data_IF_865706461605
#
_entry.id   IF_865706461605
#
_cell.length_a   1.000
_cell.length_b   1.000
_cell.length_c   1.000
_cell.angle_alpha   90.00
_cell.angle_beta   90.00
_cell.angle_gamma   90.00
#
_symmetry.space_group_name_H-M   'P 1'
#
loop_
_entity.id
_entity.type
_entity.pdbx_description
1 polymer ?
#
# COMPACT_ATOMS: atom_id res chain seq x y z
N UNK A 1 2.77 -28.24 -2.30
CA UNK A 1 4.04 -27.88 -1.79
C UNK A 1 3.31 -26.09 -1.48
N UNK A 2 3.32 -26.00 -0.50
CA UNK A 2 2.52 -24.72 0.52
C UNK A 2 3.46 -24.43 0.99
N UNK A 3 5.31 -24.67 1.39
CA UNK A 3 5.84 -24.44 2.60
C UNK A 3 6.63 -23.36 2.60
N UNK A 4 6.64 -22.67 1.67
CA UNK A 4 7.77 -21.62 1.55
C UNK A 4 7.50 -19.92 2.64
N UNK A 5 6.00 -19.72 2.03
CA UNK A 5 5.57 -18.56 2.48
C UNK A 5 4.77 -19.14 4.54
N UNK A 6 4.96 -20.14 4.76
CA UNK A 6 4.72 -20.84 6.32
C UNK A 6 5.90 -20.51 6.87
N UNK A 7 6.67 -21.04 6.68
CA UNK A 7 8.51 -20.64 6.67
C UNK A 7 8.73 -19.09 6.99
N UNK A 8 8.77 -18.64 5.64
CA UNK A 8 9.06 -17.07 6.30
C UNK A 8 8.07 -16.88 7.33
N UNK A 9 6.58 -16.44 7.52
CA UNK A 9 5.82 -16.43 8.60
C UNK A 9 6.10 -17.13 9.89
N UNK A 10 6.96 -18.20 10.09
CA UNK A 10 7.72 -18.78 11.57
C UNK A 10 8.66 -18.40 11.68
N UNK A 11 9.41 -17.95 10.77
CA UNK A 11 10.64 -17.30 11.11
C UNK A 11 11.01 -15.77 11.54
N UNK A 12 9.65 -15.11 10.79
CA UNK A 12 9.50 -13.88 11.88
C UNK A 12 8.85 -13.88 13.24
N UNK A 13 7.82 -14.89 13.01
CA UNK A 13 7.24 -14.96 14.58
C UNK A 13 8.04 -15.60 15.64
N UNK A 14 9.37 -16.38 14.87
CA UNK A 14 10.42 -16.63 16.33
C UNK A 14 11.69 -15.35 16.24
N UNK A 15 11.17 -14.30 15.55
CA UNK A 15 12.22 -13.63 15.74
C UNK A 15 13.57 -13.93 14.77
N UNK A 16 13.65 -14.74 14.31
CA UNK A 16 14.67 -15.38 12.69
C UNK A 16 14.84 -14.22 11.96
N UNK A 17 14.58 -13.03 11.32
CA UNK A 17 14.96 -11.58 11.11
C UNK A 17 15.77 -11.86 10.09
N UNK A 18 17.23 -12.18 10.54
CA UNK A 18 18.29 -12.46 9.59
C UNK A 18 18.48 -13.71 8.65
N UNK A 19 17.45 -14.94 8.87
CA UNK A 19 17.10 -16.11 8.00
C UNK A 19 16.49 -15.56 6.93
N UNK A 20 15.31 -14.83 7.13
CA UNK A 20 14.25 -14.67 6.13
C UNK A 20 15.00 -13.93 4.94
N UNK A 21 16.56 -13.29 4.77
CA UNK A 21 16.99 -13.03 3.31
C UNK A 21 17.43 -14.19 2.28
N UNK A 22 17.89 -15.45 3.29
CA UNK A 22 18.34 -16.60 2.72
C UNK A 22 17.21 -17.42 2.16
N UNK A 23 15.73 -17.68 2.91
CA UNK A 23 14.68 -18.52 2.31
C UNK A 23 14.47 -18.04 1.51
N UNK A 24 13.65 -18.63 0.41
CA UNK A 24 13.41 -18.95 -1.16
C UNK A 24 12.13 -18.34 -0.97
N UNK A 25 12.35 -17.34 -1.97
CA UNK A 25 10.74 -16.50 -2.46
C UNK A 25 9.52 -17.18 -3.23
N UNK A 26 8.94 -18.00 -2.46
CA UNK A 26 7.82 -18.32 -3.05
C UNK A 26 7.37 -18.13 -4.70
N UNK A 27 6.86 -18.81 -5.42
CA UNK A 27 6.33 -18.81 -6.65
C UNK A 27 5.44 -18.00 -6.80
N UNK A 28 3.95 -18.50 -5.66
CA UNK A 28 3.04 -18.00 -5.98
C UNK A 28 2.37 -17.12 -4.38
N UNK A 29 1.66 -16.33 -4.31
CA UNK A 29 0.95 -15.90 -2.69
C UNK A 29 -0.19 -15.91 -2.71
N UNK A 30 -0.83 -15.75 -1.35
CA UNK A 30 -2.39 -15.42 -1.41
C UNK A 30 -2.46 -14.09 -1.24
N UNK A 31 -3.55 -13.36 -2.03
CA UNK A 31 -3.33 -11.82 -2.32
C UNK A 31 -5.41 -11.74 -2.19
N UNK A 32 -5.46 -10.53 -1.82
CA UNK A 32 -7.27 -10.23 -1.85
C UNK A 32 -7.00 -9.55 -3.34
N UNK A 33 -8.08 -9.94 -4.32
CA UNK A 33 -8.01 -9.23 -5.60
C UNK A 33 -9.48 -9.19 -6.28
N UNK A 34 -9.48 -8.57 -6.95
CA UNK A 34 -10.98 -7.89 -7.84
C UNK A 34 -10.47 -8.27 -9.24
N UNK A 35 -11.10 -8.61 -9.83
CA UNK A 35 -10.97 -8.80 -11.47
C UNK A 35 -11.81 -7.99 -12.73
N UNK A 36 -10.69 -8.07 -13.89
CA UNK A 36 -11.15 -7.17 -15.03
C UNK A 36 -12.64 -7.65 -15.53
N UNK A 37 -12.76 -8.81 -15.63
CA UNK A 37 -13.69 -9.19 -16.05
C UNK A 37 -15.07 -9.30 -15.76
N UNK A 38 -14.98 -8.63 -14.28
CA UNK A 38 -15.71 -8.48 -13.21
C UNK A 38 -16.14 -7.13 -13.10
N UNK A 39 -15.78 -6.40 -14.13
CA UNK A 39 -15.69 -4.52 -13.47
C UNK A 39 -17.32 -4.12 -13.44
N UNK A 40 -17.82 -4.43 -14.29
CA UNK A 40 -19.29 -4.03 -14.90
C UNK A 40 -20.33 -4.68 -13.95
N UNK A 41 -20.13 -6.04 -13.00
CA UNK A 41 -21.14 -6.36 -12.24
C UNK A 41 -22.08 -5.84 -11.68
N UNK A 42 -21.56 -4.59 -10.87
CA UNK A 42 -22.60 -3.75 -10.42
C UNK A 42 -23.09 -2.68 -11.44
N UNK A 43 -23.02 -2.49 -12.56
CA UNK A 43 -23.14 -1.17 -13.44
C UNK A 43 -24.93 -0.97 -13.07
N UNK A 44 -25.75 -1.63 -12.56
CA UNK A 44 -27.09 -1.10 -12.55
C UNK A 44 -27.64 -1.27 -10.95
N UNK A 45 -26.77 -1.03 -9.89
CA UNK A 45 -27.09 -0.93 -8.94
C UNK A 45 -26.64 0.38 -7.90
N UNK A 46 -27.68 1.06 -7.27
CA UNK A 46 -26.90 1.91 -6.12
C UNK A 46 -25.62 1.35 -5.58
N UNK A 47 -24.63 3.00 -5.17
CA UNK A 47 -23.45 2.20 -4.87
C UNK A 47 -23.47 1.93 -3.28
N UNK A 48 -24.56 2.24 -2.87
CA UNK A 48 -25.09 1.72 -0.93
C UNK A 48 -25.47 0.17 -0.93
N UNK A 49 -25.58 -0.70 -2.26
CA UNK A 49 -26.15 -1.99 -2.63
C UNK A 49 -24.60 -3.04 -3.25
N UNK A 50 -23.90 -2.22 -3.59
CA UNK A 50 -23.23 -2.78 -4.13
C UNK A 50 -21.97 -3.28 -3.04
N UNK A 51 -21.76 -4.92 -2.83
CA UNK A 51 -21.36 -5.36 -1.66
C UNK A 51 -19.83 -5.68 -2.23
N UNK A 52 -18.75 -5.59 -1.32
CA UNK A 52 -17.47 -5.87 -1.78
C UNK A 52 -17.02 -7.37 -1.58
N UNK A 53 -18.34 -8.28 -0.82
CA UNK A 53 -17.69 -9.42 -0.45
C UNK A 53 -18.24 -9.93 -1.89
N UNK A 54 -18.68 -10.11 -2.89
CA UNK A 54 -19.01 -10.27 -4.27
C UNK A 54 -18.26 -10.21 -4.93
N UNK A 55 -17.06 -8.97 -5.05
CA UNK A 55 -16.10 -8.84 -5.90
C UNK A 55 -14.47 -9.08 -5.55
N UNK A 56 -14.41 -9.40 -4.22
CA UNK A 56 -13.26 -9.26 -3.66
C UNK A 56 -12.74 -10.57 -3.33
N UNK A 57 -11.78 -11.41 -3.85
CA UNK A 57 -11.50 -13.11 -4.08
C UNK A 57 -10.38 -12.73 -3.14
N UNK A 58 -10.17 -14.25 -2.50
CA UNK A 58 -9.07 -14.52 -1.98
C UNK A 58 -8.26 -15.76 -3.59
N UNK A 59 -7.21 -15.04 -4.23
CA UNK A 59 -6.52 -16.02 -5.14
C UNK A 59 -5.12 -16.11 -4.16
N UNK A 60 -4.66 -17.01 -5.11
CA UNK A 60 -3.48 -17.48 -5.19
C UNK A 60 -2.35 -17.06 -7.10
N UNK A 61 -1.98 -16.09 -6.44
CA UNK A 61 -1.00 -15.11 -7.49
C UNK A 61 -0.07 -15.36 -7.46
N UNK A 62 0.63 -15.34 -8.96
CA UNK A 62 2.03 -15.13 -9.30
C UNK A 62 2.81 -14.06 -8.75
N UNK A 63 4.10 -14.46 -8.12
CA UNK A 63 5.07 -13.23 -7.37
C UNK A 63 5.73 -12.44 -8.67
N UNK A 64 5.54 -11.30 -8.54
CA UNK A 64 6.30 -10.16 -9.36
C UNK A 64 7.37 -10.25 -9.85
N UNK A 65 8.47 -10.10 -10.97
CA UNK A 65 9.60 -9.93 -11.09
C UNK A 65 9.93 -8.63 -10.27
N UNK A 66 11.18 -8.33 -9.49
CA UNK A 66 11.46 -7.49 -8.81
C UNK A 66 12.31 -6.59 -9.61
N UNK A 67 11.96 -5.34 -9.81
CA UNK A 67 12.84 -4.56 -10.12
C UNK A 67 13.52 -3.57 -9.27
N UNK A 68 14.65 -3.12 -10.24
CA UNK A 68 15.51 -2.15 -9.54
C UNK A 68 14.66 -0.81 -8.87
N UNK A 69 15.59 -0.64 -7.69
CA UNK A 69 15.02 0.13 -6.50
C UNK A 69 13.88 0.30 -5.67
N UNK A 70 13.73 -1.56 -6.03
CA UNK A 70 11.89 -2.10 -4.58
C UNK A 70 12.52 -3.15 -3.79
N UNK A 71 11.18 -3.32 -3.67
CA UNK A 71 11.80 -4.34 -2.22
C UNK A 71 10.19 -4.86 -2.32
N UNK A 72 10.62 -6.68 -2.01
CA UNK A 72 9.91 -7.71 -1.78
C UNK A 72 9.38 -7.26 -0.41
N UNK A 73 8.57 -7.59 0.13
CA UNK A 73 7.80 -7.07 1.63
C UNK A 73 7.23 -8.88 1.65
N UNK A 74 7.43 -9.44 2.81
CA UNK A 74 6.43 -10.49 3.68
C UNK A 74 5.62 -9.79 4.23
N UNK A 75 4.29 -9.70 3.99
CA UNK A 75 3.80 -8.67 4.63
C UNK A 75 2.71 -9.68 6.09
N UNK A 76 2.83 -8.90 7.49
CA UNK A 76 2.52 -9.59 8.78
C UNK A 76 0.69 -8.89 8.59
N UNK A 77 1.13 -7.25 8.34
CA UNK A 77 -0.51 -7.14 8.72
C UNK A 77 -1.02 -6.26 7.11
N UNK A 78 -2.27 -5.88 7.04
CA UNK A 78 -2.31 -4.29 6.17
C UNK A 78 -3.82 -3.96 6.92
N UNK A 79 -4.39 -2.73 6.18
CA UNK A 79 -5.72 -2.43 6.53
C UNK A 79 -6.45 -2.31 5.46
N UNK A 80 -7.71 -1.91 6.14
CA UNK A 80 -8.57 -1.19 4.87
C UNK A 80 -8.49 -0.03 4.67
N UNK A 81 -8.75 0.68 3.86
CA UNK A 81 -8.98 2.39 3.33
C UNK A 81 -10.44 2.50 2.82
N UNK A 82 -10.58 3.52 2.50
CA UNK A 82 -11.89 3.80 1.62
C UNK A 82 -11.76 3.70 -0.06
N UNK A 83 -9.99 4.08 -0.39
CA UNK A 83 -9.64 3.26 -1.45
C UNK A 83 -9.60 1.68 -2.14
N UNK A 84 -9.57 0.79 -0.69
CA UNK A 84 -9.88 -0.63 -1.25
C UNK A 84 -11.30 -0.38 -1.34
N UNK A 85 -12.17 0.24 -0.50
CA UNK A 85 -13.60 0.10 -0.74
C UNK A 85 -14.21 0.28 -1.95
N UNK A 86 -13.64 1.24 -2.53
CA UNK A 86 -14.05 1.97 -4.23
C UNK A 86 -13.34 1.14 -4.65
N UNK A 87 -12.19 0.38 -5.04
CA UNK A 87 -11.74 -0.64 -5.78
C UNK A 87 -12.70 -1.77 -5.48
N UNK A 88 -13.28 -1.84 -4.31
CA UNK A 88 -13.80 -3.33 -4.68
C UNK A 88 -15.24 -2.98 -5.03
N UNK A 89 -16.15 -1.67 -5.08
CA UNK A 89 -17.28 -1.64 -6.08
C UNK A 89 -17.19 -0.88 -7.34
N UNK A 90 -15.56 -0.78 -7.64
CA UNK A 90 -15.28 -0.31 -9.15
C UNK A 90 -15.34 1.00 -9.37
N UNK A 91 -15.74 1.77 -7.93
CA UNK A 91 -16.36 3.28 -8.31
C UNK A 91 -14.78 4.38 -8.05
N UNK A 92 -14.83 5.49 -8.52
CA UNK A 92 -15.73 6.18 -9.49
C UNK A 92 -15.95 5.14 -10.80
N UNK A 93 -14.52 4.92 -11.08
CA UNK A 93 -14.61 3.81 -11.82
C UNK A 93 -13.19 2.79 -11.93
N UNK A 94 -13.33 1.50 -12.53
CA UNK A 94 -12.62 0.56 -12.18
C UNK A 94 -11.18 0.71 -12.68
N UNK A 95 -10.43 -0.03 -11.18
CA UNK A 95 -8.57 0.79 -11.38
C UNK A 95 -8.25 0.25 -12.16
N UNK A 96 -8.74 -0.88 -13.16
CA UNK A 96 -7.83 -1.57 -14.05
C UNK A 96 -7.71 -0.54 -15.31
N UNK A 97 -8.30 0.62 -15.32
CA UNK A 97 -8.12 1.70 -15.93
C UNK A 97 -6.47 2.38 -16.20
N UNK A 98 -6.48 2.42 -14.82
CA UNK A 98 -5.41 2.74 -13.88
C UNK A 98 -3.85 2.02 -14.13
N UNK A 99 -4.15 0.90 -14.00
CA UNK A 99 -3.47 -0.28 -14.23
C UNK A 99 -2.67 -0.25 -15.62
N UNK A 100 -3.74 -0.45 -16.62
CA UNK A 100 -3.80 -0.55 -18.13
C UNK A 100 -2.89 0.78 -18.65
N UNK A 101 -3.19 2.24 -18.24
CA UNK A 101 -2.57 3.24 -18.60
C UNK A 101 -1.12 3.24 -17.89
N UNK A 102 -0.91 3.03 -16.57
CA UNK A 102 0.44 2.65 -16.17
C UNK A 102 1.47 1.83 -17.20
N UNK A 103 0.57 0.64 -17.23
CA UNK A 103 1.32 -0.64 -18.22
C UNK A 103 1.66 -0.41 -19.67
N UNK A 104 1.85 0.60 -19.77
CA UNK A 104 2.05 1.02 -21.33
C UNK A 104 3.22 2.19 -21.40
N UNK A 105 3.85 2.69 -20.06
CA UNK A 105 4.37 3.58 -20.19
C UNK A 105 6.08 3.08 -19.84
N UNK A 106 6.46 1.79 -19.15
CA UNK A 106 7.62 0.69 -19.71
C UNK A 106 7.22 -0.24 -19.60
N UNK A 107 8.29 -1.13 -19.90
CA UNK A 107 8.54 -2.56 -20.02
C UNK A 107 8.29 -3.65 -18.57
N UNK A 108 8.85 -2.17 -17.32
CA UNK A 108 8.55 -2.89 -16.02
C UNK A 108 7.35 -2.29 -15.59
N UNK A 109 6.99 -1.22 -15.80
CA UNK A 109 5.30 -1.17 -15.51
C UNK A 109 4.05 -1.85 -16.20
N UNK A 110 4.70 -2.61 -16.98
CA UNK A 110 3.65 -3.97 -17.79
C UNK A 110 3.03 -4.97 -17.27
N UNK A 111 3.96 -5.12 -15.78
CA UNK A 111 3.76 -6.29 -14.90
C UNK A 111 2.68 -5.72 -14.14
N UNK A 112 2.11 -4.96 -13.34
CA UNK A 112 0.76 -4.57 -13.11
C UNK A 112 -0.14 -4.22 -13.89
N UNK A 113 -0.43 -4.46 -14.99
CA UNK A 113 -1.52 -4.52 -16.39
C UNK A 113 -1.28 -6.17 -16.59
N UNK A 114 -2.61 -6.40 -15.08
CA UNK A 114 -2.83 -8.05 -15.12
C UNK A 114 -4.43 -8.30 -15.26
N UNK A 115 -5.08 -9.11 -15.55
CA UNK A 115 -6.58 -9.73 -15.66
C UNK A 115 -7.41 -9.35 -14.04
N UNK A 116 -6.27 -9.22 -12.98
CA UNK A 116 -6.48 -9.35 -11.67
C UNK A 116 -6.01 -7.93 -11.24
N UNK A 117 -6.33 -7.59 -9.61
CA UNK A 117 -5.61 -6.45 -9.04
C UNK A 117 -5.61 -6.94 -7.71
N UNK A 118 -4.24 -6.98 -7.29
CA UNK A 118 -3.94 -7.43 -5.95
C UNK A 118 -4.19 -6.27 -4.80
N UNK A 119 -5.20 -5.65 -4.06
CA UNK A 119 -5.70 -4.57 -3.42
C UNK A 119 -4.84 -4.33 -2.26
N UNK A 120 -5.20 -2.82 -1.62
CA UNK A 120 -4.14 -2.83 -0.43
C UNK A 120 -3.16 -1.89 -0.31
N UNK A 121 -3.33 -0.90 0.51
CA UNK A 121 -2.31 0.32 0.40
C UNK A 121 -1.57 0.39 1.31
N UNK A 122 -1.83 0.02 2.49
CA UNK A 122 -1.19 -0.27 3.76
C UNK A 122 -0.44 -1.68 3.60
N UNK A 123 0.77 -1.61 4.75
CA UNK A 123 1.44 -2.96 5.19
C UNK A 123 2.52 -2.29 6.72
N UNK A 124 2.27 -3.59 6.74
CA UNK A 124 3.34 -3.75 8.19
C UNK A 124 4.30 -5.32 7.73
N UNK A 125 5.34 -5.19 7.94
CA UNK A 125 6.28 -7.20 7.67
C UNK A 125 7.67 -6.52 7.26
N UNK A 126 8.61 -7.88 6.57
CA UNK A 126 9.49 -7.59 6.75
C UNK A 126 10.50 -7.50 5.54
N UNK A 127 10.94 -6.90 5.14
CA UNK A 127 11.96 -6.91 3.62
C UNK A 127 12.27 -8.46 3.34
N UNK A 128 12.05 -9.02 2.19
CA UNK A 128 12.18 -10.37 1.73
C UNK A 128 12.86 -10.66 1.17
N UNK A 129 13.09 -9.27 -0.17
CA UNK A 129 14.37 -8.93 -1.00
C UNK A 129 14.59 -7.48 -1.44
N UNK A 130 15.54 -7.38 -2.40
CA UNK A 130 15.45 -5.45 -2.37
C UNK A 130 16.12 -5.96 -4.05
N UNK A 131 15.55 -5.11 -5.05
CA UNK A 131 15.92 -4.61 -5.99
C UNK A 131 17.53 -4.31 -6.10
N UNK A 132 18.22 -3.96 -7.16
CA UNK A 132 19.38 -3.26 -7.74
C UNK A 132 19.24 -2.01 -7.39
N UNK A 133 20.19 -1.59 -6.72
CA UNK A 133 20.20 -0.12 -6.71
C UNK A 133 19.53 0.60 -4.82
N UNK A 134 19.19 -0.59 -4.21
CA UNK A 134 18.70 -0.24 -2.80
C UNK A 134 19.92 -0.40 -2.05
N UNK A 135 19.99 0.58 -1.17
CA UNK A 135 21.34 0.69 -0.15
C UNK A 135 20.57 0.54 1.37
N UNK A 136 19.69 1.34 1.29
CA UNK A 136 18.83 1.95 2.72
C UNK A 136 17.87 0.69 3.32
N UNK A 137 17.79 -0.26 2.85
CA UNK A 137 16.94 -1.22 3.17
C UNK A 137 18.29 -2.53 2.71
N UNK A 138 17.73 -3.44 3.74
CA UNK A 138 18.19 -4.69 3.46
C UNK A 138 16.90 -6.08 4.09
N UNK A 139 16.97 -7.48 3.46
CA UNK A 139 16.43 -8.37 4.08
C UNK A 139 16.44 -8.54 5.32
N UNK A 140 15.06 -8.47 6.12
CA UNK A 140 15.07 -8.81 7.56
C UNK A 140 14.51 -7.56 8.28
N UNK A 141 14.71 -6.20 7.36
CA UNK A 141 14.43 -5.19 8.24
C UNK A 141 12.91 -5.03 7.86
N UNK A 142 12.43 -4.84 9.56
CA UNK A 142 11.03 -4.85 9.72
C UNK A 142 10.56 -3.29 9.09
N UNK A 143 9.61 -3.29 8.40
CA UNK A 143 8.73 -2.31 7.60
C UNK A 143 7.38 -1.53 7.60
N UNK A 144 6.80 -0.59 7.62
CA UNK A 144 5.96 0.30 6.89
C UNK A 144 5.83 0.07 5.85
N UNK A 145 4.95 0.53 4.75
CA UNK A 145 5.36 1.66 3.83
C UNK A 145 3.74 2.54 3.47
N UNK A 146 4.45 3.57 3.45
CA UNK A 146 3.23 4.64 2.46
C UNK A 146 3.14 4.29 1.20
N UNK A 147 1.63 5.18 0.94
CA UNK A 147 0.96 4.82 -0.61
C UNK A 147 1.45 5.12 -1.79
N UNK A 148 2.04 6.57 -1.72
CA UNK A 148 2.68 7.55 -2.61
C UNK A 148 3.99 6.91 -3.47
N UNK A 149 3.64 6.03 -4.80
CA UNK A 149 4.62 5.63 -5.53
C UNK A 149 4.95 7.31 -6.59
N UNK A 150 6.05 7.06 -6.70
CA UNK A 150 6.99 8.43 -8.16
C UNK A 150 7.57 7.98 -8.61
N UNK A 151 7.56 8.42 -9.86
CA UNK A 151 8.55 8.24 -10.51
C UNK A 151 9.93 8.87 -10.50
N UNK A 152 9.64 10.41 -10.25
CA UNK A 152 10.41 11.72 -9.89
C UNK A 152 11.59 11.90 -11.49
N UNK A 153 10.77 11.23 -12.65
CA UNK A 153 11.77 11.52 -14.15
C UNK A 153 11.39 12.87 -14.78
N UNK A 154 10.30 13.62 -14.09
CA UNK A 154 9.97 14.94 -14.38
C UNK A 154 10.28 15.72 -13.04
N UNK A 155 11.15 16.80 -13.82
CA UNK A 155 11.53 17.92 -12.84
C UNK A 155 10.01 18.68 -11.64
N UNK A 156 9.04 18.60 -12.56
CA UNK A 156 7.50 18.59 -11.47
C UNK A 156 7.69 18.61 -9.96
N UNK A 157 8.01 16.96 -9.69
CA UNK A 157 8.16 16.63 -7.79
C UNK A 157 9.06 16.97 -7.13
N UNK A 158 10.25 17.68 -7.97
CA UNK A 158 11.69 17.61 -6.80
C UNK A 158 11.56 18.85 -6.06
N UNK A 159 10.48 19.27 -5.86
CA UNK A 159 10.27 20.59 -4.66
C UNK A 159 8.87 19.95 -3.81
N UNK A 160 8.67 19.01 -4.34
CA UNK A 160 6.96 18.42 -3.98
C UNK A 160 6.93 17.39 -4.61
N UNK A 161 6.96 15.85 -4.18
CA UNK A 161 6.81 14.93 -4.83
C UNK A 161 5.43 14.54 -5.16
N UNK A 162 4.41 14.82 -4.43
CA UNK A 162 3.23 15.51 -4.57
C UNK A 162 3.09 15.88 -6.09
N UNK A 163 3.60 16.90 -6.74
CA UNK A 163 3.62 17.09 -7.93
C UNK A 163 3.81 16.25 -9.13
N UNK A 164 4.67 15.24 -8.82
CA UNK A 164 5.36 14.41 -9.86
C UNK A 164 4.33 14.17 -10.81
N UNK A 165 4.21 14.30 -11.94
CA UNK A 165 2.60 13.86 -12.74
C UNK A 165 2.90 12.44 -12.49
N UNK A 166 3.55 11.50 -12.41
CA UNK A 166 3.41 9.96 -12.86
C UNK A 166 2.96 9.67 -11.63
N UNK A 167 2.82 10.08 -10.36
CA UNK A 167 2.13 9.88 -8.90
C UNK A 167 1.18 9.59 -8.87
N UNK A 168 1.37 8.23 -7.99
CA UNK A 168 -0.16 6.95 -7.88
C UNK A 168 0.46 6.85 -6.50
N UNK A 169 -0.74 5.99 -5.97
CA UNK A 169 -1.47 5.31 -4.93
C UNK A 169 -0.92 3.74 -4.83
N UNK A 170 -0.15 3.45 -4.31
CA UNK A 170 0.19 2.13 -4.04
C UNK A 170 -0.99 0.71 -3.81
N UNK A 171 -1.42 0.10 -4.47
CA UNK A 171 -2.37 -0.72 -3.88
C UNK A 171 -3.77 -0.12 -5.03
N UNK A 172 -4.02 0.74 -5.52
CA UNK A 172 -4.90 1.36 -5.73
C UNK A 172 -4.85 1.58 -7.51
N UNK A 173 -3.84 2.53 -8.05
CA UNK A 173 -3.38 2.86 -9.40
C UNK A 173 -2.14 1.99 -9.48
N UNK A 174 -1.66 1.30 -9.14
CA UNK A 174 -0.75 0.10 -9.10
C UNK A 174 -1.07 -1.27 -8.45
N UNK A 175 -0.64 -2.60 -9.19
CA UNK A 175 -0.88 -3.66 -8.46
C UNK A 175 -0.17 -4.31 -7.79
N UNK A 176 -0.42 -5.04 -6.93
CA UNK A 176 0.53 -5.86 -6.08
C UNK A 176 0.86 -4.98 -4.39
N UNK A 177 -0.81 -4.69 -4.23
CA UNK A 177 -0.97 -4.16 -2.89
C UNK A 177 -0.52 -4.85 -1.54
N UNK A 178 -1.01 -4.29 -0.20
CA UNK A 178 -0.84 -5.15 1.14
C UNK A 178 -1.49 -5.63 1.34
N UNK A 179 -2.92 -6.21 1.05
CA UNK A 179 -3.60 -7.02 1.59
C UNK A 179 -3.19 -8.87 0.90
N UNK A 180 -2.47 -8.98 0.71
CA UNK A 180 -1.57 -10.08 0.48
C UNK A 180 -0.49 -10.34 1.80
N UNK A 181 -0.09 -11.64 0.89
CA UNK A 181 1.19 -12.64 2.22
C UNK A 181 2.38 -12.27 1.41
N UNK A 182 2.14 -11.62 0.23
CA UNK A 182 3.55 -10.66 -0.20
C UNK A 182 2.90 -9.96 -0.55
N UNK A 183 4.20 -8.29 -0.84
CA UNK A 183 3.67 -7.01 -1.83
C UNK A 183 5.04 -6.49 -2.54
N UNK A 184 4.66 -5.86 -3.29
CA UNK A 184 5.69 -5.50 -4.38
C UNK A 184 5.48 -3.77 -4.27
N UNK A 185 6.80 -3.08 -3.19
CA UNK A 185 6.95 -1.81 -3.25
C UNK A 185 8.02 -1.33 -3.84
N UNK A 186 8.00 0.20 -3.60
CA UNK A 186 8.91 0.97 -4.18
C UNK A 186 9.96 1.09 -3.21
N UNK A 187 10.93 0.81 -2.76
CA UNK A 187 11.95 1.48 -1.51
C UNK A 187 12.25 2.70 -1.15
N UNK A 188 11.42 3.66 -1.98
CA UNK A 188 11.43 5.02 -1.69
C UNK A 188 10.24 5.19 -0.69
N UNK A 189 9.22 3.83 -0.67
CA UNK A 189 8.00 3.77 0.15
C UNK A 189 8.01 3.10 1.87
N UNK A 190 9.52 3.03 1.68
CA UNK A 190 9.05 1.88 2.99
C UNK A 190 9.63 2.99 4.34
N UNK A 191 9.37 2.91 5.35
CA UNK A 191 9.63 3.44 6.51
C UNK A 191 9.87 2.40 7.75
N UNK A 192 10.55 2.63 8.43
CA UNK A 192 10.77 1.51 9.99
C UNK A 192 9.50 1.44 10.42
N UNK A 193 9.15 -0.13 10.82
CA UNK A 193 8.12 -0.25 11.86
C UNK A 193 8.19 0.44 13.29
N UNK A 194 7.25 0.91 13.74
CA UNK A 194 7.39 1.57 15.12
C UNK A 194 7.39 0.05 16.62
N UNK A 195 9.03 0.12 16.69
CA UNK A 195 9.18 -1.28 17.65
C UNK A 195 8.52 -1.18 19.41
N UNK A 196 7.52 -0.76 19.35
CA UNK A 196 6.79 -0.95 20.55
C UNK A 196 4.91 -0.82 19.52
N UNK A 197 5.01 -1.35 18.56
CA UNK A 197 3.57 -1.35 18.23
C UNK A 197 3.44 -3.24 17.81
N UNK A 198 2.62 -3.86 17.57
CA UNK A 198 2.33 -4.85 17.22
C UNK A 198 2.40 -4.86 15.48
N UNK A 199 1.81 -5.73 14.68
CA UNK A 199 2.14 -5.78 13.00
C UNK A 199 0.95 -4.80 12.20
N UNK A 200 -0.25 -5.56 13.08
CA UNK A 200 -1.63 -4.80 12.83
C UNK A 200 -1.90 -3.37 13.55
N UNK A 201 -1.18 -2.98 14.75
CA UNK A 201 -0.67 -1.68 15.02
C UNK A 201 -0.42 -0.95 13.98
N UNK A 202 0.92 -1.85 13.66
CA UNK A 202 1.62 -0.36 12.81
C UNK A 202 1.29 -0.62 11.66
N UNK A 203 0.48 -1.03 10.93
CA UNK A 203 -0.29 -1.53 9.37
C UNK A 203 -1.33 -0.28 9.51
N UNK A 204 -1.87 0.37 10.52
CA UNK A 204 -2.92 0.72 10.59
C UNK A 204 -2.77 2.81 10.22
N UNK A 205 -1.79 3.19 10.76
CA UNK A 205 -1.82 4.18 10.41
C UNK A 205 -1.59 4.03 8.88
N UNK A 206 -0.91 4.39 8.13
CA UNK A 206 0.07 4.40 7.09
C UNK A 206 -0.23 5.20 6.20
N UNK A 207 -1.67 5.48 5.17
CA UNK A 207 -2.52 6.43 4.40
C UNK A 207 -2.77 7.71 4.99
N UNK A 208 -4.18 6.81 6.20
CA UNK A 208 -4.77 8.04 6.65
C UNK A 208 -4.12 9.19 7.71
N UNK A 209 -2.90 8.71 8.12
CA UNK A 209 -1.85 9.20 9.39
C UNK A 209 -1.38 10.33 8.56
N UNK A 210 -1.05 9.76 7.52
CA UNK A 210 0.32 10.63 6.40
C UNK A 210 -0.71 11.83 5.59
N UNK A 211 -1.49 11.20 5.37
CA UNK A 211 -3.18 12.17 4.62
C UNK A 211 -2.99 13.38 5.39
N UNK A 212 -3.73 12.70 6.68
CA UNK A 212 -4.10 13.86 7.57
C UNK A 212 -3.01 14.90 8.21
N UNK A 213 -1.70 14.09 8.48
CA UNK A 213 -0.62 15.19 8.56
C UNK A 213 -0.26 15.75 7.53
N UNK A 214 -0.23 15.98 6.25
CA UNK A 214 -0.22 16.24 5.08
C UNK A 214 -1.06 17.69 5.40
N UNK A 215 -2.48 17.62 5.23
CA UNK A 215 -3.66 18.10 5.43
C UNK A 215 -3.39 19.05 6.26
N UNK A 216 -3.19 18.74 7.62
CA UNK A 216 -3.57 19.58 8.25
C UNK A 216 -1.96 20.17 9.40
N UNK A 217 -0.83 19.36 9.70
CA UNK A 217 0.59 19.51 10.01
C UNK A 217 1.16 20.66 9.18
N UNK A 218 1.40 19.84 7.71
CA UNK A 218 2.71 20.27 6.98
C UNK A 218 1.81 21.80 6.16
N UNK A 219 3.64 22.52 6.05
CA UNK A 219 3.17 23.90 5.52
C UNK A 219 2.85 23.93 3.94
N UNK A 220 2.53 22.48 3.64
CA UNK A 220 2.00 22.21 2.00
C UNK A 220 0.07 22.29 2.46
N UNK A 221 -0.02 22.22 3.46
CA UNK A 221 -1.68 22.01 3.59
C UNK A 221 -2.04 23.11 4.40
N UNK A 222 -2.48 23.06 5.84
CA UNK A 222 -3.67 23.95 6.80
C UNK A 222 -2.43 25.03 7.93
N UNK A 223 -0.82 24.28 7.63
CA UNK A 223 -0.02 24.76 8.26
C UNK A 223 -0.42 24.97 9.81
N UNK A 224 -1.00 23.79 10.35
CA UNK A 224 -2.02 24.54 12.12
C UNK A 224 -0.81 24.44 13.01
N UNK A 225 -1.49 25.77 13.73
CA UNK A 225 -0.32 26.26 14.82
C UNK A 225 -1.22 26.24 16.38
N UNK A 226 -0.34 26.07 17.38
CA UNK A 226 -0.81 26.02 18.58
C UNK A 226 -2.04 27.30 18.87
N UNK A 227 -3.29 26.86 19.62
CA UNK A 227 -4.20 27.88 19.87
C UNK A 227 -5.32 27.65 18.51
N UNK A 228 -4.89 27.07 17.25
CA UNK A 228 -6.01 27.40 16.48
C UNK A 228 -7.11 26.46 16.85
N UNK A 229 -8.06 26.88 16.43
CA UNK A 229 -9.57 26.09 16.43
C UNK A 229 -10.15 25.55 15.08
N UNK A 230 -9.64 24.10 15.25
CA UNK A 230 -10.33 23.10 14.13
C UNK A 230 -11.23 22.51 14.52
N UNK A 231 -12.01 22.32 13.22
CA UNK A 231 -13.02 21.97 13.01
C UNK A 231 -12.83 20.62 11.96
N UNK A 232 -12.97 19.29 13.02
CA UNK A 232 -12.79 17.77 11.92
C UNK A 232 -13.93 17.03 12.02
N UNK A 233 -14.13 16.90 10.58
CA UNK A 233 -15.43 16.05 10.06
C UNK A 233 -15.41 15.02 10.23
N UNK A 234 -16.21 13.73 10.58
CA UNK A 234 -15.92 12.75 10.55
C UNK A 234 -14.51 11.89 11.61
N UNK A 235 -14.57 12.63 13.00
CA UNK A 235 -13.56 12.64 13.75
C UNK A 235 -13.31 11.29 14.09
N UNK A 236 -13.90 10.39 14.27
CA UNK A 236 -13.83 9.09 15.23
C UNK A 236 -13.27 7.84 13.37
N UNK A 237 -13.38 8.42 12.60
CA UNK A 237 -13.15 7.87 10.85
C UNK A 237 -12.05 8.02 11.01
N UNK A 238 -11.00 7.17 9.99
CA UNK A 238 -9.45 6.98 9.49
C UNK A 238 -9.02 8.02 9.65
N UNK A 239 -9.13 9.00 8.82
CA UNK A 239 -8.53 10.62 8.78
C UNK A 239 -9.18 11.22 9.87
N UNK A 240 -9.95 11.43 10.36
CA UNK A 240 -10.41 12.21 11.46
C UNK A 240 -9.71 12.08 12.62
N UNK A 241 -9.26 10.52 13.16
CA UNK A 241 -8.60 9.91 14.34
C UNK A 241 -7.34 10.83 14.74
N UNK A 242 -6.60 10.61 13.57
CA UNK A 242 -5.52 11.08 13.05
C UNK A 242 -5.50 12.58 13.37
N UNK A 243 -6.62 13.16 12.79
CA UNK A 243 -6.66 14.87 12.53
C UNK A 243 -6.94 15.36 14.13
N UNK A 244 -7.43 14.68 15.12
CA UNK A 244 -8.20 14.84 16.36
C UNK A 244 -6.62 14.62 16.88
N UNK A 245 -5.61 13.73 16.78
CA UNK A 245 -4.56 13.62 17.42
C UNK A 245 -3.47 14.72 17.01
N UNK A 246 -3.72 15.42 16.28
CA UNK A 246 -2.17 16.25 15.77
C UNK A 246 -3.39 17.40 16.32
N UNK A 247 -4.21 17.72 16.11
CA UNK A 247 -4.96 19.17 16.67
C UNK A 247 -4.34 19.10 18.24
N UNK A 248 -4.99 18.03 19.06
CA UNK A 248 -4.19 17.63 20.27
C UNK A 248 -3.02 17.92 20.44
N UNK A 249 -1.94 17.17 19.72
CA UNK A 249 -0.56 17.28 19.86
C UNK A 249 0.07 19.01 20.00
N UNK A 250 -0.72 19.50 18.44
CA UNK A 250 -0.14 20.95 18.17
C UNK A 250 -0.46 22.00 19.29
N UNK A 251 -1.79 21.61 19.80
CA UNK A 251 -1.98 22.40 21.21
C UNK A 251 -2.70 23.95 20.87
#
# INVERSE_FOLDING_TARGET
>A
MEAPVQEIRDAILADQLDAVGEMKVPQHYRGMTVHADEAEMFAELPSREKDPRKSLHLDEVATPELGPGEALVAVMASAINYNTVWTSIFEPIPTFAFLKRYGKLSPLAKRHDLPYHVVGSDLAGVVLRTGVGVNTWKPGDEVVAHCLSVELESPDGHNDTMMDPEQRIWGFETNFGGLAELALVKSNQLMPKPGHLSWEEAASPGLVNSTAYRQLVSRYGADMKQGDTVLIWGACGGLGSYATQFALNGG
#
